data_IF_233274564423
#
_entry.id   IF_233274564423
#
_cell.length_a   1.000
_cell.length_b   1.000
_cell.length_c   1.000
_cell.angle_alpha   90.00
_cell.angle_beta   90.00
_cell.angle_gamma   90.00
#
_symmetry.space_group_name_H-M   'P 1'
#
loop_
_entity.id
_entity.type
_entity.pdbx_description
1 polymer ?
#
# COMPACT_ATOMS: atom_id res chain seq x y z
N UNK A 1 -3.96 4.33 -11.27
CA UNK A 1 -3.12 3.97 -10.64
C UNK A 1 -3.26 5.20 -10.03
N UNK A 2 -2.85 5.16 -8.23
CA UNK A 2 -2.96 5.97 -7.54
C UNK A 2 -1.73 6.05 -6.58
N UNK A 3 -1.72 6.91 -5.59
CA UNK A 3 -1.02 7.10 -4.42
C UNK A 3 -1.20 7.45 -3.36
N UNK A 4 -0.87 6.61 -2.37
CA UNK A 4 -1.69 6.96 -0.75
C UNK A 4 -0.52 7.37 -0.27
N UNK A 5 -0.26 8.65 0.36
CA UNK A 5 1.35 8.93 0.75
C UNK A 5 0.93 10.14 1.34
N UNK A 6 0.64 10.62 2.76
CA UNK A 6 0.49 12.03 3.85
C UNK A 6 1.84 13.13 3.26
N UNK A 7 2.68 12.20 2.79
CA UNK A 7 3.57 13.96 2.44
C UNK A 7 3.25 14.20 0.65
N UNK A 8 2.56 13.71 -0.05
CA UNK A 8 2.02 14.04 -0.79
C UNK A 8 0.99 15.32 -1.28
N UNK A 9 0.74 16.27 -2.04
CA UNK A 9 0.02 17.11 -1.67
C UNK A 9 -1.37 16.71 -2.05
N UNK A 10 -1.40 16.11 -2.76
CA UNK A 10 -3.02 15.67 -3.45
C UNK A 10 -3.49 14.37 -2.64
N UNK A 11 -2.63 14.01 -1.21
CA UNK A 11 -3.35 13.40 -0.35
C UNK A 11 -4.24 14.22 0.76
N UNK A 12 -5.64 13.69 1.19
CA UNK A 12 -6.17 14.40 1.72
C UNK A 12 -5.68 14.48 3.48
N UNK A 13 -4.93 14.03 3.67
CA UNK A 13 -4.28 14.31 4.83
C UNK A 13 -3.09 15.24 4.81
N UNK A 14 -2.77 15.74 4.02
CA UNK A 14 -1.24 16.63 3.78
C UNK A 14 -0.94 17.66 4.70
N UNK A 15 -2.54 18.62 4.61
CA UNK A 15 -2.06 19.70 5.83
C UNK A 15 -2.42 18.99 7.32
N UNK A 16 -2.98 17.92 7.89
CA UNK A 16 -2.33 17.25 8.66
C UNK A 16 -1.16 16.93 8.78
N UNK A 17 -0.97 16.02 7.70
CA UNK A 17 0.83 15.53 8.28
C UNK A 17 1.83 16.89 7.61
N UNK A 18 2.01 17.72 7.71
CA UNK A 18 2.44 19.27 7.63
C UNK A 18 2.52 19.52 9.27
N UNK A 19 1.40 19.91 10.09
CA UNK A 19 1.18 19.91 11.10
C UNK A 19 1.34 18.77 12.58
N UNK A 20 1.85 17.58 12.05
CA UNK A 20 1.44 16.85 13.15
C UNK A 20 3.06 16.33 13.10
N UNK A 21 3.33 16.01 12.00
CA UNK A 21 4.37 15.40 11.30
C UNK A 21 5.66 16.01 10.74
N UNK A 22 6.34 17.13 11.53
CA UNK A 22 7.16 18.20 11.19
C UNK A 22 8.27 17.83 10.73
N UNK A 23 8.75 16.31 11.37
CA UNK A 23 10.16 15.67 10.94
C UNK A 23 9.94 15.21 9.42
N UNK A 24 8.46 14.72 9.10
CA UNK A 24 7.99 13.94 7.64
C UNK A 24 7.26 13.17 8.27
N UNK A 25 6.56 12.57 6.90
CA UNK A 25 5.39 11.84 6.56
C UNK A 25 5.75 10.14 6.66
N UNK A 26 7.32 10.10 7.43
CA UNK A 26 7.12 8.64 7.53
C UNK A 26 7.70 8.11 6.25
N UNK A 27 8.14 6.83 6.03
CA UNK A 27 8.42 5.86 4.78
C UNK A 27 7.38 4.85 4.43
N UNK A 28 6.12 5.00 4.89
CA UNK A 28 4.81 4.09 4.31
C UNK A 28 4.25 4.50 3.59
N UNK A 29 3.84 4.01 2.60
CA UNK A 29 2.97 4.44 1.30
C UNK A 29 2.08 2.95 0.78
N UNK A 30 1.09 3.49 -0.08
CA UNK A 30 0.40 2.58 -1.05
C UNK A 30 0.51 3.17 -2.12
N UNK A 31 -0.14 2.35 -3.06
CA UNK A 31 0.13 2.48 -4.61
C UNK A 31 -1.09 1.57 -4.88
N UNK A 32 -1.89 2.01 -6.24
CA UNK A 32 -3.02 1.55 -7.23
C UNK A 32 -1.99 0.96 -8.05
N UNK A 33 -2.11 -0.64 -8.90
CA UNK A 33 -1.21 -1.01 -9.67
C UNK A 33 -2.52 -1.29 -10.93
N UNK A 34 -2.21 -0.57 -11.91
CA UNK A 34 -2.79 -0.77 -13.29
C UNK A 34 -2.95 -2.27 -13.81
N UNK A 35 -4.30 -2.85 -13.89
CA UNK A 35 -4.83 -3.84 -14.22
C UNK A 35 -5.20 -4.76 -13.00
N UNK A 36 -5.41 -4.10 -11.88
CA UNK A 36 -5.59 -4.82 -10.69
C UNK A 36 -5.33 -6.16 -10.46
N UNK A 37 -5.77 -6.82 -9.51
CA UNK A 37 -5.45 -7.92 -8.71
C UNK A 37 -4.22 -8.54 -9.59
N UNK A 38 -4.38 -9.06 -10.76
CA UNK A 38 -3.28 -10.13 -11.28
C UNK A 38 -2.07 -8.73 -11.78
N UNK A 39 -2.34 -7.98 -12.16
CA UNK A 39 -1.28 -7.24 -12.39
C UNK A 39 -0.26 -7.08 -10.67
N UNK A 40 -1.15 -6.52 -9.57
CA UNK A 40 -0.57 -6.40 -8.61
C UNK A 40 0.10 -7.70 -7.96
N UNK A 41 -0.27 -8.87 -7.84
CA UNK A 41 -0.02 -10.08 -7.78
C UNK A 41 1.18 -10.44 -8.51
N UNK A 42 1.53 -9.77 -9.49
CA UNK A 42 2.74 -10.19 -10.64
C UNK A 42 3.71 -9.25 -10.03
N UNK A 43 3.40 -7.64 -9.87
CA UNK A 43 4.17 -6.78 -9.24
C UNK A 43 5.04 -7.12 -7.99
N UNK A 44 4.34 -7.73 -6.87
CA UNK A 44 5.11 -8.25 -5.89
C UNK A 44 6.11 -9.81 -6.19
N UNK A 45 5.78 -10.48 -6.95
CA UNK A 45 6.53 -11.46 -7.21
C UNK A 45 7.65 -11.47 -8.21
N UNK A 46 7.53 -9.91 -8.89
CA UNK A 46 8.67 -9.56 -9.70
C UNK A 46 9.84 -9.16 -9.15
N UNK A 47 9.59 -8.43 -7.89
CA UNK A 47 10.43 -6.87 -7.01
C UNK A 47 11.66 -8.52 -7.03
N UNK A 48 13.23 -7.95 -7.03
CA UNK A 48 14.43 -8.66 -6.48
C UNK A 48 14.79 -8.22 -5.04
N UNK A 49 14.54 -6.65 -4.84
CA UNK A 49 15.05 -5.88 -3.59
C UNK A 49 14.17 -5.54 -2.63
N UNK A 50 12.59 -5.87 -2.85
CA UNK A 50 11.64 -5.70 -1.67
C UNK A 50 11.52 -7.08 -1.26
N UNK A 51 11.50 -7.50 0.22
CA UNK A 51 10.78 -8.77 0.70
C UNK A 51 9.15 -8.82 0.64
N UNK A 52 8.60 -9.68 -0.17
CA UNK A 52 7.10 -9.85 0.54
C UNK A 52 7.34 -10.92 1.58
N UNK A 53 6.40 -10.06 2.48
CA UNK A 53 6.77 -10.30 4.51
C UNK A 53 5.58 -9.04 4.72
N UNK A 54 4.01 -9.60 5.33
CA UNK A 54 3.59 -8.85 6.40
C UNK A 54 3.93 -8.22 7.51
N UNK A 55 4.84 -7.16 7.46
CA UNK A 55 5.65 -6.52 8.31
C UNK A 55 5.91 -5.22 8.08
N UNK A 56 5.93 -3.99 9.06
CA UNK A 56 6.51 -3.25 8.71
C UNK A 56 7.50 -2.03 9.59
N UNK A 57 8.23 -1.39 9.43
CA UNK A 57 9.38 -0.58 9.86
C UNK A 57 10.97 -1.58 10.03
N UNK A 58 10.93 -2.63 9.06
CA UNK A 58 12.26 -3.44 8.77
C UNK A 58 13.46 -2.45 8.76
N UNK A 59 14.72 -3.11 8.98
CA UNK A 59 15.53 -2.39 7.81
C UNK A 59 15.47 -3.01 6.46
N UNK A 60 14.86 -3.97 6.23
CA UNK A 60 14.66 -4.03 4.38
C UNK A 60 13.44 -3.47 4.20
N UNK A 61 13.83 -3.18 2.62
CA UNK A 61 12.16 -3.01 2.08
C UNK A 61 11.46 -4.11 1.77
N UNK A 62 10.17 -3.62 2.25
CA UNK A 62 8.92 -4.59 2.52
C UNK A 62 7.84 -4.08 1.15
N UNK A 63 7.23 -5.28 0.47
CA UNK A 63 6.30 -5.07 0.03
C UNK A 63 5.07 -5.72 0.30
N UNK A 64 3.96 -5.63 -0.17
CA UNK A 64 2.45 -6.72 0.01
C UNK A 64 1.83 -6.09 -0.71
N UNK A 65 0.74 -7.30 -1.10
CA UNK A 65 -0.79 -6.79 -2.39
C UNK A 65 -1.91 -7.49 -1.33
N UNK A 66 -2.35 -6.94 -0.46
CA UNK A 66 -3.29 -6.92 0.60
C UNK A 66 -4.34 -7.91 0.25
N UNK A 67 -4.82 -7.49 -0.51
CA UNK A 67 -6.01 -8.09 -1.63
C UNK A 67 -5.63 -9.41 -2.00
N UNK A 68 -4.37 -10.15 -2.43
CA UNK A 68 -4.14 -11.71 -2.76
C UNK A 68 -3.27 -12.36 -1.37
N UNK A 69 -2.95 -11.78 -0.22
CA UNK A 69 -2.24 -12.08 0.62
C UNK A 69 -2.42 -12.03 2.29
N UNK A 70 -2.78 -10.81 3.20
CA UNK A 70 -3.44 -10.78 4.46
C UNK A 70 -5.09 -10.22 4.51
N UNK A 71 -5.95 -10.49 3.50
CA UNK A 71 -6.65 -9.97 3.35
C UNK A 71 -7.55 -11.03 2.57
N UNK A 72 -6.37 -12.06 2.16
CA UNK A 72 -7.67 -13.05 1.11
C UNK A 72 -8.57 -14.53 1.31
N UNK A 73 -8.78 -13.99 3.03
CA UNK A 73 -9.83 -14.72 3.22
C UNK A 73 -10.94 -13.72 3.52
N UNK A 74 -11.27 -13.06 3.13
CA UNK A 74 -12.62 -11.81 3.38
C UNK A 74 -13.06 -12.17 1.63
N UNK A 75 -13.79 -11.76 1.54
CA UNK A 75 -14.80 -11.93 0.38
C UNK A 75 -14.08 -10.40 -0.49
N UNK A 76 -14.42 -10.46 -1.60
CA UNK A 76 -13.94 -9.40 -2.14
C UNK A 76 -14.94 -8.34 -1.88
N UNK A 77 -15.99 -8.05 -1.36
CA UNK A 77 -16.85 -7.13 -1.24
C UNK A 77 -16.28 -6.82 0.51
N UNK A 78 -16.39 -7.24 1.27
CA UNK A 78 -15.22 -7.63 2.80
C UNK A 78 -14.48 -6.43 2.29
N UNK A 79 -13.02 -7.05 1.75
CA UNK A 79 -12.36 -6.40 1.10
C UNK A 79 -12.40 -4.62 0.98
N UNK A 80 -13.15 -4.67 -0.08
CA UNK A 80 -13.57 -3.64 -0.87
C UNK A 80 -13.75 -2.44 0.59
N UNK A 81 -14.84 -3.13 1.17
CA UNK A 81 -15.55 -2.37 2.39
C UNK A 81 -14.24 -1.99 3.46
N UNK A 82 -13.22 -2.61 3.66
CA UNK A 82 -11.99 -2.61 4.22
C UNK A 82 -11.02 -1.63 3.28
N UNK A 83 -11.37 -0.76 2.27
CA UNK A 83 -10.93 -0.39 1.68
C UNK A 83 -9.51 -0.82 1.02
N UNK A 84 -9.41 -2.12 1.01
CA UNK A 84 -8.60 -3.38 0.32
C UNK A 84 -8.81 -3.06 -1.12
N UNK A 85 -8.50 -2.58 -2.18
CA UNK A 85 -8.95 -2.09 -3.62
C UNK A 85 -8.49 -3.81 -4.54
N UNK A 86 -8.42 -4.19 -5.33
CA UNK A 86 -8.17 -5.26 -5.97
C UNK A 86 -6.81 -5.02 -6.68
N UNK A 87 -6.56 -3.51 -6.99
CA UNK A 87 -5.15 -2.90 -7.25
C UNK A 87 -3.84 -2.21 -6.31
N UNK A 88 -4.55 -2.70 -5.11
CA UNK A 88 -4.10 -2.17 -3.81
C UNK A 88 -2.97 -3.61 -3.19
#
# INVERSE_FOLDING_TARGET
SWVQYPGLPENPSYALSKRYLPLGAGSIFTFGVKGGYEAGKKVINSVRLLSHLANVGDARSLIIHPASTTHQQLSDEDQVAGGVTPDL
#
